data_IF_488791072623
#
_entry.id   IF_488791072623
#
_cell.length_a   1.000
_cell.length_b   1.000
_cell.length_c   1.000
_cell.angle_alpha   90.00
_cell.angle_beta   90.00
_cell.angle_gamma   90.00
#
_symmetry.space_group_name_H-M   'P 1'
#
loop_
_entity.id
_entity.type
_entity.pdbx_description
1 polymer ?
#
# COMPACT_ATOMS: atom_id res chain seq x y z
N UNK A 1 -15.44 -3.76 11.22
CA UNK A 1 -15.37 -2.11 10.48
C UNK A 1 -14.24 -1.12 10.69
N UNK A 2 -14.01 -0.56 10.18
CA UNK A 2 -12.82 0.20 9.68
C UNK A 2 -12.90 1.87 10.75
N UNK A 3 -12.63 2.38 11.70
CA UNK A 3 -12.44 3.11 12.96
C UNK A 3 -11.47 4.03 12.52
N UNK A 4 -12.17 5.68 13.51
CA UNK A 4 -11.25 6.67 13.53
C UNK A 4 -9.79 6.22 13.89
N UNK A 5 -8.59 6.94 13.59
CA UNK A 5 -7.34 6.06 14.29
C UNK A 5 -6.88 5.08 14.31
N UNK A 6 -7.56 4.38 13.59
CA UNK A 6 -6.86 2.97 12.89
C UNK A 6 -6.04 3.12 11.92
N UNK A 7 -4.63 2.21 12.12
CA UNK A 7 -3.58 2.32 11.10
C UNK A 7 -3.56 0.92 10.68
N UNK A 8 -3.49 1.11 9.32
CA UNK A 8 -3.40 -0.32 8.73
C UNK A 8 -2.89 -0.20 7.69
N UNK A 9 -2.28 -1.52 6.97
CA UNK A 9 -1.92 -1.27 5.51
C UNK A 9 -3.18 -1.70 4.40
N UNK A 10 -2.44 -1.07 3.54
CA UNK A 10 -3.47 -1.37 2.10
C UNK A 10 -1.99 -2.21 1.22
N UNK A 11 -2.12 -3.19 1.06
CA UNK A 11 -1.00 -4.19 0.41
C UNK A 11 -1.43 -5.28 -0.65
N UNK A 12 -1.89 -4.84 -1.64
CA UNK A 12 -2.26 -5.71 -2.84
C UNK A 12 -0.97 -6.72 -3.37
N UNK A 13 -1.08 -7.86 -4.37
CA UNK A 13 0.22 -8.36 -4.70
C UNK A 13 -0.68 -9.34 -5.39
N UNK A 14 0.30 -9.00 -6.98
CA UNK A 14 0.34 -10.47 -7.78
C UNK A 14 1.36 -11.30 -7.47
N UNK A 15 1.46 -12.30 -7.56
CA UNK A 15 2.35 -13.46 -7.94
C UNK A 15 1.73 -14.48 -8.70
N UNK A 16 2.87 -14.46 -9.41
CA UNK A 16 3.41 -15.70 -11.06
C UNK A 16 4.37 -16.80 -10.49
N UNK A 17 3.55 -17.45 -10.20
CA UNK A 17 4.60 -18.76 -9.97
C UNK A 17 5.93 -19.10 -10.78
N UNK A 18 6.96 -19.56 -10.29
CA UNK A 18 8.04 -19.48 -11.29
C UNK A 18 8.71 -18.29 -11.67
N UNK A 19 8.14 -17.23 -11.74
CA UNK A 19 8.31 -15.97 -12.17
C UNK A 19 8.77 -14.38 -11.28
N UNK A 20 7.78 -14.25 -10.59
CA UNK A 20 7.75 -13.53 -9.83
C UNK A 20 6.72 -12.88 -8.88
N UNK A 21 7.13 -11.70 -8.25
CA UNK A 21 5.42 -11.28 -8.03
C UNK A 21 5.49 -9.49 -7.79
N UNK A 22 4.81 -9.09 -7.42
CA UNK A 22 4.66 -7.48 -6.94
C UNK A 22 3.51 -7.34 -5.62
N UNK A 23 4.07 -6.57 -5.21
CA UNK A 23 3.60 -5.73 -4.13
C UNK A 23 3.93 -4.81 -3.71
N UNK A 24 2.67 -3.75 -3.80
CA UNK A 24 2.46 -2.10 -3.50
C UNK A 24 1.72 -2.23 -1.87
N UNK A 25 3.10 -1.36 -0.74
CA UNK A 25 1.81 -1.05 0.58
C UNK A 25 2.41 0.27 0.75
N UNK A 26 1.03 0.61 1.11
CA UNK A 26 1.18 1.81 1.99
C UNK A 26 0.34 1.82 3.65
N UNK A 27 1.31 2.47 4.22
CA UNK A 27 0.74 3.01 5.40
C UNK A 27 -0.97 3.65 5.56
N UNK A 28 -1.64 3.42 6.11
CA UNK A 28 -3.21 4.49 6.01
C UNK A 28 -3.29 4.31 7.62
N UNK A 29 -4.05 5.61 7.66
CA UNK A 29 -4.52 6.40 9.06
C UNK A 29 -5.91 6.67 9.00
N UNK A 30 -6.94 5.97 9.37
CA UNK A 30 -8.08 6.80 9.33
C UNK A 30 -8.27 8.06 10.13
N UNK A 31 -8.03 9.32 9.38
CA UNK A 31 -8.39 10.70 10.44
C UNK A 31 -9.94 11.44 9.53
N UNK A 32 -10.82 11.58 10.61
CA UNK A 32 -11.93 12.57 9.79
C UNK A 32 -12.92 11.77 9.13
N UNK A 33 -13.03 10.80 9.09
CA UNK A 33 -13.49 9.39 7.78
C UNK A 33 -12.90 9.39 6.68
N UNK A 34 -11.67 10.00 6.76
CA UNK A 34 -11.07 9.79 4.99
C UNK A 34 -9.26 8.96 5.33
N UNK A 35 -8.81 8.83 4.45
CA UNK A 35 -7.96 7.94 4.42
C UNK A 35 -6.63 8.98 4.80
N UNK A 36 -5.56 8.86 5.43
CA UNK A 36 -4.48 9.41 5.05
C UNK A 36 -3.24 8.54 4.91
N UNK A 37 -2.59 8.74 3.68
CA UNK A 37 -1.03 8.03 3.55
C UNK A 37 -0.20 8.19 4.51
N UNK A 38 0.82 7.12 4.98
CA UNK A 38 1.72 7.64 5.47
C UNK A 38 3.31 7.25 5.11
N UNK A 39 2.99 6.19 4.28
CA UNK A 39 3.93 5.98 3.38
C UNK A 39 3.92 6.87 2.02
N UNK A 40 5.20 7.64 1.69
CA UNK A 40 6.01 8.53 1.22
C UNK A 40 6.86 7.79 -0.16
N UNK A 41 7.13 6.34 -0.48
CA UNK A 41 7.76 5.73 -1.37
C UNK A 41 7.06 5.91 -2.78
N UNK A 42 7.90 6.23 -4.08
CA UNK A 42 7.37 6.39 -5.01
C UNK A 42 6.52 4.66 -5.65
N UNK A 43 5.28 4.79 -5.52
CA UNK A 43 5.18 3.04 -5.97
C UNK A 43 5.32 3.22 -7.74
N UNK A 44 5.48 4.09 -8.63
CA UNK A 44 6.07 3.79 -9.96
C UNK A 44 7.25 2.90 -10.26
N UNK A 45 7.08 2.74 -11.49
CA UNK A 45 8.34 1.48 -11.85
C UNK A 45 9.93 2.80 -11.40
N UNK A 46 11.19 1.51 -10.70
CA UNK A 46 11.95 2.93 -10.39
C UNK A 46 12.78 2.42 -11.48
N UNK A 47 13.39 1.31 -12.29
CA UNK A 47 14.18 1.60 -13.30
C UNK A 47 13.59 1.40 -14.86
N UNK A 48 14.13 2.58 -15.36
CA UNK A 48 14.37 2.89 -16.52
C UNK A 48 14.93 1.33 -17.34
N UNK A 49 14.54 0.06 -17.57
CA UNK A 49 15.04 -0.50 -18.60
C UNK A 49 13.86 -1.44 -19.61
#
# INVERSE_FOLDING_TARGET
MIEENMVFTVEPGIYIENWGGVRIEDIVLIKNGKTKILSNAKKNKILDK
#
